data_IF_180364346294
#
_entry.id   IF_180364346294
#
_cell.length_a   1.000
_cell.length_b   1.000
_cell.length_c   1.000
_cell.angle_alpha   90.00
_cell.angle_beta   90.00
_cell.angle_gamma   90.00
#
_symmetry.space_group_name_H-M   'P 1'
#
loop_
_entity.id
_entity.type
_entity.pdbx_description
1 polymer ?
#
# COMPACT_ATOMS: atom_id res chain seq x y z
N UNK A 1 1.76 -1.45 18.75
CA UNK A 1 1.36 -1.92 17.42
C UNK A 1 1.63 -1.26 16.34
N UNK A 2 2.11 -1.21 14.64
CA UNK A 2 2.13 -0.69 14.32
C UNK A 2 0.73 -0.73 13.50
N UNK A 3 0.08 0.45 13.42
CA UNK A 3 -0.93 0.52 13.06
C UNK A 3 -1.70 2.21 11.96
N UNK A 4 -2.27 1.38 10.80
CA UNK A 4 -2.31 2.69 9.81
C UNK A 4 -3.70 2.78 9.65
N UNK A 5 -4.46 4.32 8.84
CA UNK A 5 -5.35 4.05 8.86
C UNK A 5 -5.28 4.65 7.45
N UNK A 6 -6.77 4.48 6.59
CA UNK A 6 -6.60 5.34 5.70
C UNK A 6 -6.50 6.57 4.90
N UNK A 7 -6.90 7.60 6.23
CA UNK A 7 -6.68 8.83 6.29
C UNK A 7 -5.78 9.45 7.02
N UNK A 8 -4.94 8.55 7.56
CA UNK A 8 -3.48 8.61 7.80
C UNK A 8 -2.89 9.75 6.73
N UNK A 9 -2.82 11.06 8.00
CA UNK A 9 -1.71 12.24 7.11
C UNK A 9 -0.17 11.92 7.59
N UNK A 10 0.73 12.02 5.96
CA UNK A 10 1.91 12.37 6.46
C UNK A 10 2.21 10.76 6.20
N UNK A 11 2.02 10.09 5.61
CA UNK A 11 2.16 8.78 4.93
C UNK A 11 2.96 9.43 3.74
N UNK A 12 4.15 8.31 3.67
CA UNK A 12 5.31 8.74 2.70
C UNK A 12 5.61 7.54 2.43
N UNK A 13 5.69 7.29 0.87
CA UNK A 13 6.62 5.90 0.39
C UNK A 13 7.20 6.36 0.05
N UNK A 14 8.58 5.56 0.50
CA UNK A 14 9.72 5.39 -0.20
C UNK A 14 9.99 4.68 -1.52
N UNK A 15 10.15 4.98 -2.44
CA UNK A 15 10.26 3.84 -3.95
C UNK A 15 11.68 3.66 -4.30
N UNK A 16 11.74 2.85 -5.06
CA UNK A 16 12.93 2.85 -6.28
C UNK A 16 12.69 3.28 -7.09
N UNK A 17 14.13 4.43 -6.98
CA UNK A 17 14.03 5.67 -8.59
C UNK A 17 14.18 4.90 -9.79
N UNK A 18 14.25 3.16 -10.31
CA UNK A 18 14.42 3.16 -11.36
C UNK A 18 13.02 1.80 -11.76
N UNK A 19 12.24 1.25 -10.39
CA UNK A 19 11.36 0.96 -10.94
C UNK A 19 9.67 1.67 -10.23
N UNK A 20 10.01 1.97 -9.36
CA UNK A 20 8.92 2.92 -8.72
C UNK A 20 8.37 2.04 -7.68
N UNK A 21 9.28 0.76 -7.35
CA UNK A 21 8.71 -0.08 -6.71
C UNK A 21 8.76 0.80 -5.33
N UNK A 22 7.24 0.11 -3.80
CA UNK A 22 7.53 1.00 -2.64
C UNK A 22 8.47 -0.26 -1.67
N UNK A 23 9.37 0.50 -1.75
CA UNK A 23 10.67 -0.11 -0.69
C UNK A 23 10.45 0.46 0.80
N UNK A 24 9.45 1.36 1.38
CA UNK A 24 9.73 1.74 3.05
C UNK A 24 8.33 2.24 2.87
N UNK A 25 7.58 2.13 4.08
CA UNK A 25 6.68 3.13 4.17
C UNK A 25 6.51 3.41 5.74
N UNK A 26 6.63 5.04 5.94
CA UNK A 26 6.62 5.47 6.93
C UNK A 26 5.49 6.22 6.83
N UNK A 27 4.60 6.31 8.48
CA UNK A 27 3.51 7.10 8.59
C UNK A 27 3.54 6.57 10.09
N UNK A 28 3.20 8.22 11.09
CA UNK A 28 3.26 8.38 12.42
C UNK A 28 4.05 7.93 13.04
N UNK A 29 5.55 8.27 12.63
CA UNK A 29 6.95 8.44 13.22
C UNK A 29 7.45 7.01 13.26
N UNK A 30 6.34 5.60 12.39
CA UNK A 30 7.00 4.73 11.99
C UNK A 30 7.68 4.06 10.97
N UNK A 31 8.00 3.24 10.50
CA UNK A 31 8.80 3.14 9.21
C UNK A 31 9.06 1.28 9.20
N UNK A 32 8.29 0.74 8.23
CA UNK A 32 7.89 -0.49 7.84
C UNK A 32 8.68 -0.85 6.26
N UNK A 33 9.87 -1.70 6.45
CA UNK A 33 10.42 -1.68 5.32
C UNK A 33 9.56 -2.94 4.50
N UNK A 34 9.29 -2.83 3.41
CA UNK A 34 8.48 -3.60 2.14
C UNK A 34 9.34 -4.83 1.88
N UNK A 35 8.74 -6.31 2.44
CA UNK A 35 9.64 -7.20 2.08
C UNK A 35 8.78 -8.35 0.86
N UNK A 36 7.94 -7.68 0.62
CA UNK A 36 7.10 -8.44 -0.30
C UNK A 36 6.37 -7.56 -1.44
N UNK A 37 6.66 -7.19 -3.12
CA UNK A 37 5.30 -6.79 -3.52
C UNK A 37 4.33 -7.89 -4.35
N UNK A 38 3.40 -7.92 -3.88
CA UNK A 38 2.51 -8.90 -4.38
C UNK A 38 1.69 -8.93 -5.47
N UNK A 39 1.34 -7.37 -5.63
CA UNK A 39 0.48 -7.03 -6.78
C UNK A 39 0.93 -5.23 -7.20
N UNK A 40 0.44 -5.39 -8.79
CA UNK A 40 0.53 -4.01 -8.59
C UNK A 40 -0.88 -3.39 -9.62
N UNK A 41 -1.76 -2.77 -9.64
CA UNK A 41 -2.82 -2.42 -10.64
C UNK A 41 -2.59 -1.34 -10.76
N UNK A 42 -2.69 -0.97 -12.31
CA UNK A 42 -2.52 0.60 -12.50
C UNK A 42 -3.89 1.16 -13.03
N UNK A 43 -4.44 1.95 -12.48
CA UNK A 43 -5.83 2.48 -12.85
C UNK A 43 -5.98 3.61 -13.29
N UNK A 44 -4.98 4.33 -13.98
CA UNK A 44 -5.06 5.40 -15.20
C UNK A 44 -5.65 5.45 -16.31
N UNK A 45 -6.38 4.46 -16.50
CA UNK A 45 -7.44 4.48 -17.85
C UNK A 45 -8.53 4.38 -17.29
N UNK A 46 -8.63 3.96 -16.38
CA UNK A 46 -10.41 3.50 -15.71
C UNK A 46 -9.83 3.97 -14.43
N UNK A 47 -10.59 4.59 -13.26
CA UNK A 47 -10.52 4.74 -12.28
C UNK A 47 -11.68 5.88 -11.66
N UNK A 48 -12.17 5.94 -10.55
CA UNK A 48 -13.16 6.73 -9.38
C UNK A 48 -12.72 8.09 -10.26
N UNK A 49 -13.98 8.27 -10.42
CA UNK A 49 -14.10 10.12 -10.42
C UNK A 49 -12.71 10.89 -9.96
N UNK A 50 -13.69 10.64 -8.26
CA UNK A 50 -13.11 11.06 -7.24
C UNK A 50 -12.08 11.24 -7.09
N UNK A 51 -11.21 10.20 -7.08
CA UNK A 51 -10.04 10.12 -6.72
C UNK A 51 -9.03 10.29 -8.05
N UNK A 52 -9.40 10.17 -9.38
CA UNK A 52 -8.67 10.35 -10.65
C UNK A 52 -7.63 9.01 -10.54
N UNK A 53 -6.83 9.56 -11.55
CA UNK A 53 -6.11 8.26 -11.91
C UNK A 53 -5.31 7.78 -10.39
N UNK A 54 -4.68 6.33 -10.21
CA UNK A 54 -3.88 6.09 -8.97
C UNK A 54 -2.86 5.02 -9.53
N UNK A 55 -1.91 4.51 -9.05
CA UNK A 55 -1.53 2.73 -9.10
C UNK A 55 -1.73 2.15 -7.83
N UNK A 56 -2.45 1.08 -7.84
CA UNK A 56 -2.28 0.34 -6.16
C UNK A 56 -1.43 -0.51 -6.00
N UNK A 57 -0.92 -0.91 -5.34
CA UNK A 57 0.18 -1.75 -4.44
C UNK A 57 -0.34 -2.54 -3.77
N UNK A 58 -0.34 -4.10 -3.61
CA UNK A 58 -0.62 -4.52 -2.41
C UNK A 58 1.09 -5.07 -2.10
N UNK A 59 1.24 -5.16 -0.62
CA UNK A 59 2.68 -5.10 -0.75
C UNK A 59 2.67 -5.48 1.08
N UNK A 60 3.73 -6.65 1.05
CA UNK A 60 3.84 -7.46 2.47
C UNK A 60 4.68 -6.66 3.48
N UNK A 61 4.22 -6.40 4.51
CA UNK A 61 5.77 -5.52 5.51
C UNK A 61 5.72 -6.19 7.31
N UNK A 62 6.34 -6.95 7.63
CA UNK A 62 6.46 -7.44 8.98
C UNK A 62 4.84 -8.34 9.11
N UNK A 63 5.02 -9.11 8.50
CA UNK A 63 4.06 -10.38 8.17
C UNK A 63 2.57 -9.70 7.76
N UNK A 64 2.56 -8.41 7.52
CA UNK A 64 1.36 -7.99 7.34
C UNK A 64 0.84 -7.51 5.88
N UNK A 65 -0.15 -7.30 5.96
CA UNK A 65 -0.22 -6.82 3.94
C UNK A 65 -1.33 -5.68 4.24
N UNK A 66 -0.90 -4.83 3.06
CA UNK A 66 -1.03 -3.63 2.93
C UNK A 66 -1.37 -3.00 1.67
N UNK A 67 -2.41 -2.13 1.11
CA UNK A 67 -2.70 -1.91 0.00
C UNK A 67 -2.36 -0.09 0.13
N UNK A 68 -1.39 -0.24 -1.10
CA UNK A 68 -0.63 1.62 -0.93
C UNK A 68 -1.48 1.90 -2.37
N UNK A 69 -1.72 3.31 -2.19
CA UNK A 69 -2.03 4.05 -3.07
C UNK A 69 -1.77 5.09 -3.46
N UNK A 70 -1.33 5.30 -4.51
CA UNK A 70 -0.79 6.32 -5.20
C UNK A 70 -1.40 7.22 -5.80
N UNK A 71 -2.26 8.07 -5.50
CA UNK A 71 -2.96 9.22 -5.87
C UNK A 71 -2.01 10.23 -7.29
N UNK A 72 -2.15 9.92 -8.06
CA UNK A 72 -1.21 10.83 -9.30
C UNK A 72 -1.70 12.08 -9.32
N UNK A 73 -2.85 12.39 -9.05
CA UNK A 73 -3.65 13.96 -8.66
C UNK A 73 -2.68 14.49 -8.17
N UNK A 74 -2.87 13.98 -6.87
CA UNK A 74 -2.49 14.79 -5.44
C UNK A 74 -1.44 14.68 -5.32
N UNK A 75 -0.51 13.38 -5.66
CA UNK A 75 0.62 13.01 -5.85
C UNK A 75 0.85 13.19 -3.83
N UNK A 76 0.00 11.92 -4.00
CA UNK A 76 -0.17 11.83 -2.08
C UNK A 76 -0.43 10.23 -2.38
N UNK A 77 -0.30 9.65 -1.22
CA UNK A 77 -0.16 7.93 -0.92
C UNK A 77 -1.33 7.42 -0.27
N UNK A 78 -2.39 6.70 0.41
CA UNK A 78 -2.83 6.40 1.28
C UNK A 78 -2.57 4.88 1.27
N UNK A 79 -2.66 4.65 2.31
CA UNK A 79 -2.44 3.01 2.66
C UNK A 79 -3.73 2.49 3.62
N UNK A 80 -3.55 1.30 3.67
CA UNK A 80 -4.71 0.36 4.27
C UNK A 80 -4.32 -0.94 4.55
N UNK A 81 -4.72 -1.53 5.31
CA UNK A 81 -4.19 -2.93 6.11
C UNK A 81 -5.00 -3.42 5.56
N UNK A 82 -4.63 -4.57 4.60
CA UNK A 82 -5.61 -5.57 4.37
C UNK A 82 -5.24 -6.61 5.38
N UNK A 83 -6.56 -7.58 6.00
CA UNK A 83 -6.43 -8.98 6.20
C UNK A 83 -5.29 -10.10 6.11
N UNK A 84 -4.68 -10.37 6.83
CA UNK A 84 -3.72 -11.21 6.70
C UNK A 84 -4.37 -12.70 6.05
N UNK A 85 -4.28 -13.32 5.48
CA UNK A 85 -4.54 -14.31 4.88
C UNK A 85 -3.83 -16.10 5.40
N UNK A 86 -4.24 -16.42 6.46
CA UNK A 86 -3.18 -17.64 6.68
C UNK A 86 -3.63 -18.88 5.73
N UNK A 87 -2.59 -19.55 5.26
CA UNK A 87 -3.37 -20.70 4.04
C UNK A 87 -3.94 -21.71 5.01
N UNK A 88 -3.87 -22.08 6.41
CA UNK A 88 -4.32 -22.90 7.10
C UNK A 88 -6.08 -22.58 7.44
N UNK A 89 -6.13 -21.48 7.90
CA UNK A 89 -7.33 -20.71 7.87
C UNK A 89 -8.54 -20.46 6.71
N UNK A 90 -7.72 -20.04 5.93
CA UNK A 90 -7.99 -20.48 4.15
C UNK A 90 -8.94 -21.34 4.29
N UNK A 91 -8.28 -22.48 4.53
CA UNK A 91 -8.79 -23.95 4.00
C UNK A 91 -9.46 -23.99 4.73
N UNK A 92 -9.45 -24.31 5.90
CA UNK A 92 -10.09 -24.64 7.10
C UNK A 92 -11.94 -24.50 6.82
N UNK A 93 -12.05 -23.68 5.95
CA UNK A 93 -13.07 -23.36 6.13
C UNK A 93 -13.61 -24.23 4.84
#
# INVERSE_FOLDING_TARGET
MFHFNADSLGVVVAVDGSTGRPLEIRADGERLAVTRLEAVRDETAAYPIDSGPRTVFTVRAQERRYRLIHLLRDRRWTIEELPVRTAGLARAA
#
